data_IF_295762305091
#
_entry.id   IF_295762305091
#
_cell.length_a   1.000
_cell.length_b   1.000
_cell.length_c   1.000
_cell.angle_alpha   90.00
_cell.angle_beta   90.00
_cell.angle_gamma   90.00
#
_symmetry.space_group_name_H-M   'P 1'
#
loop_
_entity.id
_entity.type
_entity.pdbx_description
1 polymer ?
#
# COMPACT_ATOMS: atom_id res chain seq x y z
N UNK A 1 5.68 0.04 -18.56
CA UNK A 1 6.71 -0.80 -17.77
C UNK A 1 6.38 -1.38 -16.63
N UNK A 2 7.16 -2.30 -16.47
CA UNK A 2 6.44 -3.30 -15.07
C UNK A 2 6.83 -2.65 -14.09
N UNK A 3 5.72 -2.65 -13.14
CA UNK A 3 6.38 -2.01 -11.77
C UNK A 3 5.61 -3.03 -10.83
N UNK A 4 6.35 -2.99 -10.00
CA UNK A 4 6.00 -4.23 -8.44
C UNK A 4 5.82 -3.06 -7.43
N UNK A 5 4.88 -3.81 -6.68
CA UNK A 5 4.36 -2.67 -5.45
C UNK A 5 4.29 -3.99 -4.37
N UNK A 6 4.60 -3.30 -3.23
CA UNK A 6 5.04 -3.74 -1.72
C UNK A 6 4.30 -3.45 -0.50
N UNK A 7 3.07 -3.27 -0.34
CA UNK A 7 2.35 -2.71 1.25
C UNK A 7 3.25 -3.85 2.00
N UNK A 8 3.95 -3.41 3.65
CA UNK A 8 3.57 -3.97 4.52
C UNK A 8 2.88 -3.53 5.63
N UNK A 9 2.71 -4.26 6.54
CA UNK A 9 2.00 -3.66 7.61
C UNK A 9 2.58 -4.67 9.18
N UNK A 10 2.72 -4.20 9.92
CA UNK A 10 3.24 -4.54 11.25
C UNK A 10 2.34 -4.19 12.56
N UNK A 11 1.80 -5.45 12.95
CA UNK A 11 1.57 -5.02 14.27
C UNK A 11 -0.04 -4.19 14.46
N UNK A 12 -0.70 -5.13 13.36
CA UNK A 12 -2.18 -4.38 12.92
C UNK A 12 -3.05 -5.15 13.73
N UNK A 13 -4.68 -4.03 12.95
CA UNK A 13 -5.67 -4.64 13.58
C UNK A 13 -6.63 -4.88 12.11
N UNK A 14 -6.65 -5.78 12.01
CA UNK A 14 -7.62 -5.99 10.36
C UNK A 14 -8.77 -7.01 10.57
N UNK A 15 -9.70 -6.30 10.46
CA UNK A 15 -11.07 -6.45 10.61
C UNK A 15 -11.20 -7.26 12.44
N UNK A 16 -10.64 -6.33 12.91
CA UNK A 16 -10.94 -7.19 14.36
C UNK A 16 -9.72 -8.42 14.85
N UNK A 17 -8.85 -8.51 13.91
CA UNK A 17 -7.65 -9.76 14.15
C UNK A 17 -6.29 -8.80 14.40
N UNK A 18 -5.79 -8.77 15.21
CA UNK A 18 -4.51 -8.96 15.61
C UNK A 18 -3.20 -9.25 14.59
N UNK A 19 -2.79 -8.92 14.25
CA UNK A 19 -1.17 -9.24 13.05
C UNK A 19 -0.30 -8.73 13.26
N UNK A 20 0.46 -9.53 13.29
CA UNK A 20 1.65 -9.02 13.30
C UNK A 20 2.71 -8.74 12.57
N UNK A 21 2.59 -9.24 11.21
CA UNK A 21 2.94 -9.00 9.96
C UNK A 21 1.25 -9.15 8.44
N UNK A 22 1.46 -8.51 7.89
CA UNK A 22 0.81 -8.51 6.69
C UNK A 22 1.22 -7.95 5.90
N UNK A 23 1.71 -8.70 4.61
CA UNK A 23 2.35 -8.27 3.20
C UNK A 23 1.35 -8.55 1.82
N UNK A 24 1.32 -7.78 1.08
CA UNK A 24 0.29 -7.83 -0.01
C UNK A 24 1.52 -7.38 -1.55
N UNK A 25 1.71 -8.12 -1.84
CA UNK A 25 2.21 -7.80 -3.39
C UNK A 25 2.02 -7.90 -4.92
N UNK A 26 1.95 -6.85 -5.35
CA UNK A 26 1.08 -7.25 -6.82
C UNK A 26 2.03 -6.73 -7.62
N UNK A 27 1.70 -6.74 -8.97
CA UNK A 27 2.31 -6.17 -10.30
C UNK A 27 1.79 -5.37 -11.13
N UNK A 28 1.87 -4.21 -11.82
CA UNK A 28 0.99 -3.77 -12.69
C UNK A 28 1.98 -3.24 -14.01
N UNK A 29 1.47 -3.06 -15.51
CA UNK A 29 2.14 -2.44 -16.59
C UNK A 29 1.65 -1.44 -16.55
N UNK A 30 2.37 -0.23 -16.13
CA UNK A 30 2.14 1.27 -16.07
C UNK A 30 2.87 2.17 -16.83
N UNK A 31 2.49 3.13 -17.79
CA UNK A 31 3.14 4.09 -18.68
C UNK A 31 3.77 4.99 -17.12
N UNK A 32 5.02 5.72 -17.42
CA UNK A 32 5.29 6.67 -16.88
C UNK A 32 4.53 7.87 -16.20
N UNK A 33 3.31 7.94 -16.90
CA UNK A 33 2.09 9.27 -16.53
C UNK A 33 1.39 8.39 -15.19
N UNK A 34 1.53 7.05 -15.78
CA UNK A 34 0.34 6.68 -14.45
C UNK A 34 1.49 5.97 -13.39
N UNK A 35 2.02 5.82 -13.16
CA UNK A 35 3.10 5.73 -12.35
C UNK A 35 3.47 7.05 -11.58
N UNK A 36 3.26 8.03 -12.13
CA UNK A 36 3.87 9.53 -11.24
C UNK A 36 2.41 9.62 -10.83
N UNK A 37 1.34 9.36 -11.25
CA UNK A 37 -0.21 9.76 -10.85
C UNK A 37 0.07 8.72 -9.50
N UNK A 38 0.20 7.61 -9.55
CA UNK A 38 0.47 6.98 -8.33
C UNK A 38 1.06 7.37 -7.16
N UNK A 39 2.40 7.66 -7.80
CA UNK A 39 3.04 8.26 -6.51
C UNK A 39 2.36 9.69 -5.87
N UNK A 40 1.72 10.31 -6.59
CA UNK A 40 0.80 11.50 -6.19
C UNK A 40 -0.28 11.53 -5.54
N UNK A 41 -1.03 10.25 -5.92
CA UNK A 41 -2.32 10.12 -5.00
C UNK A 41 -1.35 9.30 -3.76
N UNK A 42 -0.71 8.46 -4.08
CA UNK A 42 0.15 8.38 -2.05
C UNK A 42 0.57 9.01 -1.47
N UNK A 43 1.46 9.85 -1.91
CA UNK A 43 2.12 10.74 -0.80
C UNK A 43 0.70 12.07 -0.37
N UNK A 44 -0.16 12.30 -1.05
CA UNK A 44 -1.01 12.97 -0.68
C UNK A 44 -2.20 12.61 0.21
N UNK A 45 -2.42 11.34 -0.37
CA UNK A 45 -3.72 11.01 -0.02
C UNK A 45 -3.77 9.81 1.64
N UNK A 46 -3.68 10.89 2.78
CA UNK A 46 -3.89 10.07 3.83
C UNK A 46 -5.56 9.13 3.99
N UNK A 47 -6.16 9.00 3.20
CA UNK A 47 -7.25 8.39 3.07
C UNK A 47 -7.18 6.77 2.30
N UNK A 48 -5.84 7.17 1.14
CA UNK A 48 -5.73 6.05 0.43
C UNK A 48 -5.39 4.37 1.38
N UNK A 49 -5.32 4.60 1.91
CA UNK A 49 -5.00 3.46 3.23
C UNK A 49 -6.14 2.90 3.61
N UNK A 50 -7.20 4.43 4.16
CA UNK A 50 -8.18 3.36 4.30
C UNK A 50 -9.09 2.99 3.55
N UNK A 51 -9.49 3.31 2.66
CA UNK A 51 -10.01 3.72 1.32
C UNK A 51 -9.74 1.70 0.68
N UNK A 52 -8.40 1.29 0.62
CA UNK A 52 -7.74 0.16 0.26
C UNK A 52 -7.89 -0.58 1.54
N UNK A 53 -8.22 -0.24 2.57
CA UNK A 53 -7.99 -1.15 3.73
C UNK A 53 -9.00 -0.80 4.67
N UNK A 54 -10.10 -0.43 4.64
CA UNK A 54 -10.96 0.18 5.48
C UNK A 54 -11.04 -0.36 7.19
N UNK A 55 -10.59 -1.70 6.82
CA UNK A 55 -10.74 -2.36 8.61
C UNK A 55 -9.48 -2.51 8.68
N UNK A 56 -8.53 -1.43 8.73
CA UNK A 56 -7.45 -1.46 9.32
C UNK A 56 -7.42 -0.36 10.16
N UNK A 57 -7.68 -0.75 11.03
CA UNK A 57 -7.86 0.04 12.61
C UNK A 57 -6.62 0.89 12.91
N UNK A 58 -5.70 -0.04 13.07
CA UNK A 58 -4.62 0.30 13.76
C UNK A 58 -2.96 -0.30 13.27
N UNK A 59 -1.61 0.34 13.19
CA UNK A 59 -0.69 -0.53 12.65
C UNK A 59 0.09 0.46 13.33
N UNK A 60 1.43 -0.28 13.93
CA UNK A 60 3.03 0.51 14.20
C UNK A 60 3.18 0.94 13.36
N UNK A 61 3.42 0.11 12.07
CA UNK A 61 3.99 0.47 10.86
C UNK A 61 2.96 0.41 9.37
N UNK A 62 2.79 0.93 8.17
CA UNK A 62 2.28 0.69 7.30
C UNK A 62 3.27 1.45 6.06
N UNK A 63 3.84 0.39 5.35
CA UNK A 63 4.97 1.20 4.04
C UNK A 63 4.26 0.56 3.06
N UNK A 64 4.42 1.66 2.50
CA UNK A 64 4.35 1.03 0.41
C UNK A 64 5.91 1.33 -0.05
N UNK A 65 5.96 0.00 -0.92
CA UNK A 65 7.46 0.28 -1.53
C UNK A 65 6.73 -0.13 -3.19
N UNK A 66 7.51 1.20 -4.23
CA UNK A 66 7.23 0.75 -5.19
C UNK A 66 8.36 0.36 -6.33
N UNK A 67 8.57 -0.39 -6.96
CA UNK A 67 9.61 -0.66 -7.90
C UNK A 67 9.30 -0.87 -8.96
N UNK A 68 9.81 0.27 -10.10
CA UNK A 68 10.07 0.28 -11.42
C UNK A 68 11.13 -0.87 -11.93
N UNK A 69 10.30 -1.74 -12.72
CA UNK A 69 11.64 -2.53 -13.42
C UNK A 69 11.94 -2.01 -15.00
#
# INVERSE_FOLDING_TARGET
MKVDFRLIIKNGVISGKSVDFFELKWSEELSSIQLAGRFNQWLYDDEFIKDKLPDLNQASQCLLSINPM
#
